data_IF_871298287608
#
_entry.id   IF_871298287608
#
_cell.length_a   1.000
_cell.length_b   1.000
_cell.length_c   1.000
_cell.angle_alpha   90.00
_cell.angle_beta   90.00
_cell.angle_gamma   90.00
#
_symmetry.space_group_name_H-M   'P 1'
#
loop_
_entity.id
_entity.type
_entity.pdbx_description
1 polymer ?
#
# COMPACT_ATOMS: atom_id res chain seq x y z
N UNK A 1 24.96 15.39 9.71
CA UNK A 1 23.52 15.06 9.27
C UNK A 1 23.51 16.39 8.28
N UNK A 2 22.47 16.66 7.44
CA UNK A 2 21.81 17.84 6.71
C UNK A 2 21.27 18.58 7.64
N UNK A 3 21.09 20.09 7.03
CA UNK A 3 20.79 20.94 7.69
C UNK A 3 19.28 20.97 7.28
N UNK A 4 18.46 20.85 8.06
CA UNK A 4 17.03 21.10 8.27
C UNK A 4 16.73 22.18 7.62
N UNK A 5 15.53 22.27 6.07
CA UNK A 5 15.30 23.68 5.81
C UNK A 5 14.05 24.63 6.57
N UNK A 6 14.29 25.26 6.11
CA UNK A 6 12.78 26.71 6.97
C UNK A 6 11.75 25.77 7.26
N UNK A 7 10.92 25.17 6.19
CA UNK A 7 9.90 24.57 6.23
C UNK A 7 9.66 23.41 7.46
N UNK A 8 10.82 22.28 7.48
CA UNK A 8 11.18 21.44 8.17
C UNK A 8 10.81 21.95 9.23
N UNK A 9 12.18 22.86 9.84
CA UNK A 9 12.08 23.58 11.15
C UNK A 9 10.72 23.76 11.61
N UNK A 10 9.82 24.45 10.84
CA UNK A 10 8.72 24.64 11.12
C UNK A 10 7.91 24.16 11.88
N UNK A 11 7.70 22.51 11.01
CA UNK A 11 7.15 21.49 11.26
C UNK A 11 7.52 20.48 12.30
N UNK A 12 8.73 19.98 12.47
CA UNK A 12 9.62 20.30 13.77
C UNK A 12 9.24 20.37 14.86
N UNK A 13 9.19 21.89 14.62
CA UNK A 13 8.38 22.00 16.05
C UNK A 13 7.00 22.15 16.45
N UNK A 14 6.38 21.89 15.78
CA UNK A 14 4.92 21.69 16.05
C UNK A 14 5.02 20.39 16.30
N UNK A 15 5.70 19.24 16.63
CA UNK A 15 5.97 17.75 17.40
C UNK A 15 6.49 18.05 18.65
N UNK A 16 5.87 17.62 19.21
CA UNK A 16 6.41 17.55 20.92
C UNK A 16 7.16 16.13 20.60
N UNK A 17 8.99 16.51 20.90
CA UNK A 17 9.16 14.61 20.67
C UNK A 17 9.22 14.15 22.18
N UNK A 18 9.05 12.60 21.10
CA UNK A 18 9.15 11.60 22.22
C UNK A 18 7.48 11.01 22.55
N UNK A 19 6.63 12.36 22.13
CA UNK A 19 5.18 11.92 22.23
C UNK A 19 4.44 11.48 21.35
N UNK A 20 4.14 9.97 21.82
CA UNK A 20 3.52 9.14 20.98
C UNK A 20 1.68 9.98 21.07
N UNK A 21 0.99 9.98 19.97
CA UNK A 21 -0.52 10.64 19.64
C UNK A 21 -1.27 9.85 19.31
N UNK A 22 -2.91 10.18 19.83
CA UNK A 22 -3.70 9.74 19.26
C UNK A 22 -3.88 9.53 18.33
N UNK A 23 -4.54 8.27 17.11
CA UNK A 23 -4.55 8.19 15.44
C UNK A 23 -5.22 9.42 15.40
N UNK A 24 -6.29 9.53 15.71
CA UNK A 24 -7.03 11.37 15.25
C UNK A 24 -6.50 12.34 15.49
N UNK A 25 -5.76 12.79 16.89
CA UNK A 25 -4.95 13.67 17.04
C UNK A 25 -3.78 13.99 15.92
N UNK A 26 -3.02 12.91 15.52
CA UNK A 26 -2.02 12.16 14.50
C UNK A 26 -2.20 12.45 13.17
N UNK A 27 -3.43 12.43 12.98
CA UNK A 27 -4.05 12.76 11.20
C UNK A 27 -4.60 13.98 11.50
N UNK A 28 -4.59 14.56 12.57
CA UNK A 28 -4.74 16.50 12.21
C UNK A 28 -3.90 16.94 11.88
N UNK A 29 -2.40 16.88 12.97
CA UNK A 29 -1.41 17.28 13.42
C UNK A 29 -0.76 17.21 11.81
N UNK A 30 -1.10 16.06 11.40
CA UNK A 30 -0.13 15.80 9.43
C UNK A 30 -0.46 16.81 8.97
N UNK A 31 -1.97 17.29 8.83
CA UNK A 31 -2.24 18.15 7.95
C UNK A 31 -2.05 19.76 8.55
N UNK A 32 -1.42 19.34 9.31
CA UNK A 32 -1.21 21.34 10.01
C UNK A 32 0.60 21.12 9.61
N UNK A 33 1.19 19.97 9.32
CA UNK A 33 2.54 20.14 9.45
C UNK A 33 3.12 20.16 8.07
N UNK A 34 2.27 19.51 6.59
CA UNK A 34 2.15 19.64 5.52
C UNK A 34 2.27 21.15 5.07
N UNK A 35 3.70 21.12 4.39
CA UNK A 35 4.12 22.35 3.67
C UNK A 35 4.29 21.99 2.11
N UNK A 36 3.83 20.92 1.26
CA UNK A 36 3.87 20.62 0.09
C UNK A 36 2.13 21.02 -0.79
N UNK A 37 2.79 21.82 -2.27
CA UNK A 37 2.16 22.60 -2.53
C UNK A 37 1.16 21.80 -3.56
N UNK A 38 1.36 20.04 -3.40
CA UNK A 38 0.60 19.25 -4.16
C UNK A 38 -0.50 18.47 -3.45
N UNK A 39 -0.70 17.84 -3.53
CA UNK A 39 -2.00 16.94 -2.89
C UNK A 39 -0.56 15.50 -2.29
N UNK A 40 -0.20 16.18 -1.36
CA UNK A 40 0.74 15.14 -0.63
C UNK A 40 0.22 13.30 -0.29
N UNK A 41 0.78 12.39 -0.76
CA UNK A 41 0.09 11.00 -0.02
C UNK A 41 0.37 11.04 1.48
N UNK A 42 -0.33 10.02 2.11
CA UNK A 42 -0.33 10.15 3.20
C UNK A 42 0.19 8.90 3.57
N UNK A 43 1.26 7.81 4.35
CA UNK A 43 1.94 6.84 4.56
C UNK A 43 1.83 6.39 5.98
N UNK A 44 1.32 4.78 6.03
CA UNK A 44 1.42 4.87 7.73
C UNK A 44 2.59 3.82 7.25
N UNK A 45 3.80 3.56 8.57
CA UNK A 45 5.09 3.22 9.09
C UNK A 45 4.69 2.18 10.43
N UNK A 46 4.91 0.91 10.22
CA UNK A 46 4.67 -0.05 11.24
C UNK A 46 5.44 -0.94 10.95
N UNK A 47 6.50 -0.84 12.06
CA UNK A 47 7.01 -1.89 12.97
C UNK A 47 6.64 -2.68 13.43
N UNK A 48 6.83 -4.18 13.29
CA UNK A 48 6.75 -5.52 13.59
C UNK A 48 7.85 -5.79 14.20
N UNK A 49 7.43 -6.91 15.01
CA UNK A 49 7.95 -7.62 15.81
C UNK A 49 8.53 -9.15 15.55
N UNK A 50 8.75 -8.89 14.07
CA UNK A 50 8.93 -10.16 13.34
C UNK A 50 10.71 -10.09 12.84
N UNK A 51 11.07 -11.63 12.90
CA UNK A 51 12.26 -11.46 11.78
C UNK A 51 11.65 -11.71 10.02
N UNK A 52 12.13 -11.20 9.13
CA UNK A 52 11.53 -11.19 7.59
C UNK A 52 12.50 -12.62 6.93
N UNK A 53 13.89 -12.72 7.22
CA UNK A 53 14.77 -13.34 7.13
C UNK A 53 14.41 -14.89 6.99
N UNK A 54 12.86 -15.12 8.30
CA UNK A 54 11.81 -16.19 8.31
C UNK A 54 10.79 -16.57 7.73
N UNK A 55 10.42 -17.34 6.58
CA UNK A 55 9.75 -17.80 6.10
C UNK A 55 8.47 -17.79 6.90
N UNK A 56 8.35 -18.40 7.59
CA UNK A 56 6.80 -18.58 9.00
C UNK A 56 6.73 -17.25 9.32
N UNK A 57 7.27 -16.00 9.57
CA UNK A 57 7.43 -14.79 10.00
C UNK A 57 7.28 -13.49 9.35
N UNK A 58 7.17 -13.63 7.89
CA UNK A 58 7.25 -13.07 7.01
C UNK A 58 5.26 -12.48 6.56
N UNK A 59 4.97 -11.24 7.14
CA UNK A 59 3.46 -10.91 6.88
C UNK A 59 3.81 -10.12 5.70
N UNK A 60 2.63 -10.70 4.82
CA UNK A 60 2.50 -10.18 3.79
C UNK A 60 0.42 -10.22 3.57
N UNK A 61 -0.07 -9.01 3.32
CA UNK A 61 -2.03 -9.56 2.84
C UNK A 61 -2.26 -8.02 2.13
N UNK A 62 -3.33 -8.29 1.78
CA UNK A 62 -3.84 -6.84 1.41
C UNK A 62 -5.18 -6.35 1.87
N UNK A 63 -5.50 -5.38 1.75
CA UNK A 63 -6.18 -4.51 2.74
C UNK A 63 -7.02 -3.69 1.92
N UNK A 64 -8.72 -3.35 2.09
CA UNK A 64 -9.50 -2.52 1.11
C UNK A 64 -9.82 -1.33 1.99
N UNK A 65 -9.41 0.04 1.60
CA UNK A 65 -9.34 1.30 2.45
C UNK A 65 -11.13 1.67 2.07
N UNK A 66 -11.63 1.89 3.08
CA UNK A 66 -12.85 2.27 2.70
C UNK A 66 -12.96 3.24 2.53
N UNK A 67 -11.90 4.42 2.05
CA UNK A 67 -11.92 5.80 1.72
C UNK A 67 -11.12 6.03 0.38
N UNK A 68 -10.75 4.07 -0.04
CA UNK A 68 -9.73 4.52 -1.15
C UNK A 68 -8.49 5.10 -0.72
N UNK A 69 -7.46 5.27 -2.07
CA UNK A 69 -5.96 5.86 -1.79
C UNK A 69 -5.93 7.27 -2.35
N UNK A 70 -7.26 7.97 -2.78
CA UNK A 70 -7.59 8.99 -3.57
C UNK A 70 -6.42 9.03 -4.74
N UNK A 71 -6.00 7.60 -5.02
CA UNK A 71 -4.84 7.73 -6.19
C UNK A 71 -5.75 7.38 -7.76
N UNK A 72 -5.73 7.25 -8.63
CA UNK A 72 -6.29 7.26 -9.82
C UNK A 72 -5.48 6.11 -10.40
N UNK A 73 -5.59 4.50 -10.28
CA UNK A 73 -5.07 3.38 -10.35
C UNK A 73 -5.49 3.10 -11.67
N UNK A 74 -3.80 2.97 -12.72
CA UNK A 74 -4.02 2.27 -13.44
C UNK A 74 -3.87 0.72 -13.60
N UNK A 75 -5.46 0.17 -14.24
CA UNK A 75 -4.94 -1.56 -13.97
C UNK A 75 -4.60 -1.97 -16.16
N UNK A 76 -3.85 -3.16 -15.57
CA UNK A 76 -4.15 -3.70 -17.00
C UNK A 76 -4.30 -5.12 -16.46
N UNK A 77 -5.07 -5.32 -17.72
CA UNK A 77 -5.32 -7.25 -17.40
C UNK A 77 -4.60 -7.86 -18.55
N UNK A 78 -3.92 -8.87 -18.26
CA UNK A 78 -3.74 -10.22 -18.93
C UNK A 78 -4.30 -11.11 -18.50
N UNK A 79 -5.57 -11.31 -19.83
CA UNK A 79 -5.97 -12.42 -20.00
C UNK A 79 -6.29 -13.07 -21.27
N UNK A 80 -7.18 -14.16 -21.61
CA UNK A 80 -7.20 -14.94 -22.71
C UNK A 80 -8.36 -13.94 -23.19
N UNK A 81 -8.53 -14.12 -24.59
CA UNK A 81 -10.05 -13.46 -25.45
C UNK A 81 -11.44 -13.25 -24.85
N UNK A 82 -11.40 -14.46 -24.39
CA UNK A 82 -12.77 -14.43 -23.44
C UNK A 82 -13.18 -13.67 -22.24
N UNK A 83 -12.07 -13.59 -21.93
CA UNK A 83 -12.36 -12.40 -20.32
C UNK A 83 -11.87 -10.84 -20.84
N UNK A 84 -11.52 -10.75 -22.15
CA UNK A 84 -11.29 -8.93 -22.36
C UNK A 84 -12.58 -8.49 -22.19
N UNK A 85 -13.84 -9.14 -22.43
CA UNK A 85 -15.06 -8.06 -22.52
C UNK A 85 -14.87 -8.04 -21.35
N UNK A 86 -15.09 -8.61 -19.77
CA UNK A 86 -15.99 -8.55 -18.53
C UNK A 86 -14.49 -7.77 -18.21
N UNK A 87 -13.34 -7.51 -18.79
CA UNK A 87 -12.32 -7.10 -17.95
C UNK A 87 -12.69 -5.68 -18.27
N UNK A 88 -12.75 -5.16 -19.55
CA UNK A 88 -13.34 -3.95 -20.29
C UNK A 88 -14.46 -3.29 -19.38
N UNK A 89 -15.44 -3.89 -19.30
CA UNK A 89 -16.74 -3.84 -18.54
C UNK A 89 -16.61 -3.68 -17.04
N UNK A 90 -15.78 -3.83 -16.66
CA UNK A 90 -15.04 -3.96 -15.25
C UNK A 90 -14.40 -2.37 -14.51
N UNK A 91 -13.87 -1.68 -16.39
CA UNK A 91 -13.31 -0.12 -16.31
C UNK A 91 -12.06 -0.52 -16.26
N UNK A 92 -11.18 -1.59 -16.72
CA UNK A 92 -10.04 -1.74 -17.13
C UNK A 92 -8.99 -0.56 -17.61
N UNK A 93 -8.25 -0.25 -17.45
CA UNK A 93 -7.43 0.52 -18.73
C UNK A 93 -6.47 0.02 -19.79
N UNK A 94 -6.36 -0.99 -19.37
CA UNK A 94 -5.65 -1.68 -20.66
C UNK A 94 -5.58 -3.38 -20.96
N UNK A 95 -6.24 -3.80 -21.72
CA UNK A 95 -6.86 -5.26 -21.49
C UNK A 95 -6.05 -6.09 -23.10
N UNK A 96 -5.42 -6.94 -22.64
CA UNK A 96 -4.85 -8.11 -24.26
C UNK A 96 -4.31 -9.09 -22.87
N UNK A 97 -3.30 -9.33 -24.47
CA UNK A 97 -2.06 -10.70 -23.51
C UNK A 97 -0.83 -10.07 -24.64
N UNK A 98 -0.82 -10.53 -25.52
CA UNK A 98 0.64 -11.14 -26.13
C UNK A 98 1.02 -9.59 -26.90
N UNK A 99 -0.01 -8.47 -27.16
CA UNK A 99 0.62 -7.34 -27.80
C UNK A 99 1.19 -6.53 -25.90
N UNK A 100 0.45 -6.93 -24.57
CA UNK A 100 1.22 -6.02 -23.69
C UNK A 100 2.39 -6.86 -23.22
N UNK A 101 2.57 -8.44 -23.32
CA UNK A 101 3.42 -8.91 -23.35
C UNK A 101 5.06 -8.45 -23.88
N UNK A 102 4.67 -7.94 -25.19
CA UNK A 102 5.91 -7.35 -25.78
C UNK A 102 6.22 -5.73 -25.39
N UNK A 103 4.74 -4.88 -25.05
CA UNK A 103 5.22 -3.97 -24.91
C UNK A 103 6.00 -3.53 -23.55
N UNK A 104 5.61 -4.46 -22.78
CA UNK A 104 6.48 -4.49 -21.05
C UNK A 104 8.22 -5.17 -21.51
N UNK A 105 8.42 -6.34 -22.50
CA UNK A 105 9.49 -6.53 -22.87
C UNK A 105 10.34 -5.49 -23.57
N UNK A 106 9.62 -4.52 -24.52
CA UNK A 106 10.60 -3.40 -24.52
C UNK A 106 10.67 -2.37 -23.52
N UNK A 107 10.17 -2.28 -22.46
CA UNK A 107 10.07 -1.46 -21.21
C UNK A 107 9.27 -0.89 -20.87
N UNK A 108 7.96 -0.93 -21.72
CA UNK A 108 6.58 -0.21 -20.80
C UNK A 108 6.53 -0.94 -19.61
N UNK A 109 5.71 -0.03 -18.71
CA UNK A 109 5.82 -0.57 -17.06
C UNK A 109 4.49 0.53 -16.72
N UNK A 110 4.10 1.71 -17.63
CA UNK A 110 2.88 2.64 -17.25
C UNK A 110 1.25 2.10 -16.51
N UNK A 111 1.82 1.64 -15.77
CA UNK A 111 0.79 1.15 -15.30
C UNK A 111 0.98 0.83 -13.71
N UNK A 112 0.07 0.49 -12.90
CA UNK A 112 -0.06 0.63 -11.24
C UNK A 112 -0.50 -0.44 -10.61
N UNK A 113 -1.05 -1.65 -11.19
CA UNK A 113 -1.69 -3.05 -11.22
C UNK A 113 -1.74 -4.06 -12.30
N UNK A 114 -0.94 -4.92 -12.43
CA UNK A 114 -1.33 -5.61 -13.22
C UNK A 114 -2.06 -7.08 -12.54
N UNK A 115 -2.94 -7.48 -13.39
CA UNK A 115 -3.97 -8.37 -12.96
C UNK A 115 -3.77 -9.58 -13.94
N UNK A 116 -3.72 -10.68 -13.92
CA UNK A 116 -3.61 -11.73 -15.17
C UNK A 116 -4.76 -13.40 -14.45
N UNK A 117 -5.24 -13.94 -15.11
CA UNK A 117 -5.34 -14.86 -15.31
C UNK A 117 -4.76 -16.13 -14.84
N UNK A 118 -5.09 -17.54 -14.50
CA UNK A 118 -3.84 -18.39 -14.30
C UNK A 118 -3.22 -18.43 -15.41
N UNK A 119 -4.28 -19.38 -16.57
CA UNK A 119 -3.54 -19.34 -17.43
C UNK A 119 -2.60 -18.87 -18.13
N UNK A 120 -2.62 -17.47 -18.58
CA UNK A 120 -1.52 -17.03 -18.74
C UNK A 120 -0.35 -16.47 -17.85
N UNK A 121 -0.16 -17.17 -17.01
CA UNK A 121 0.82 -16.88 -15.68
C UNK A 121 1.99 -17.28 -16.20
N UNK A 122 2.30 -18.27 -17.34
CA UNK A 122 3.13 -19.02 -17.52
C UNK A 122 4.45 -17.95 -18.87
N UNK A 123 3.29 -17.09 -19.48
CA UNK A 123 3.97 -16.29 -20.07
C UNK A 123 4.70 -14.76 -19.51
N UNK A 124 3.65 -14.83 -18.65
CA UNK A 124 3.50 -13.67 -17.12
C UNK A 124 5.27 -13.88 -16.64
N UNK A 125 5.32 -14.80 -16.33
CA UNK A 125 6.05 -15.40 -15.56
C UNK A 125 7.59 -14.90 -16.26
N UNK A 126 8.05 -14.99 -17.37
CA UNK A 126 9.20 -14.82 -18.49
C UNK A 126 9.33 -12.82 -17.75
N UNK A 127 8.28 -12.43 -17.41
CA UNK A 127 8.50 -10.58 -17.32
C UNK A 127 9.35 -10.54 -16.17
N UNK A 128 8.91 -11.42 -15.34
CA UNK A 128 9.45 -11.29 -13.68
C UNK A 128 10.71 -10.42 -13.50
N UNK A 129 11.57 -10.30 -14.31
CA UNK A 129 12.96 -9.79 -14.64
C UNK A 129 12.90 -8.17 -14.57
N UNK A 130 11.40 -7.74 -15.17
CA UNK A 130 10.88 -6.38 -15.37
C UNK A 130 10.18 -6.03 -14.19
N UNK A 131 8.79 -6.60 -14.11
CA UNK A 131 7.93 -6.55 -13.29
C UNK A 131 8.47 -7.01 -11.85
N UNK A 132 9.38 -7.86 -11.38
CA UNK A 132 9.61 -8.18 -9.80
C UNK A 132 10.17 -6.95 -9.31
N UNK A 133 11.09 -6.24 -9.80
CA UNK A 133 11.79 -5.09 -9.20
C UNK A 133 11.08 -4.07 -8.84
N UNK A 134 10.00 -3.42 -9.95
CA UNK A 134 8.87 -2.56 -10.05
C UNK A 134 7.64 -2.67 -8.85
N UNK A 135 7.44 -4.19 -8.56
CA UNK A 135 6.34 -4.62 -7.61
C UNK A 135 5.07 -4.69 -8.64
N UNK A 136 5.03 -4.81 -9.67
CA UNK A 136 3.40 -4.77 -10.34
C UNK A 136 3.99 -6.25 -10.80
N UNK A 137 4.73 -7.15 -10.43
CA UNK A 137 4.57 -8.85 -10.95
C UNK A 137 3.10 -9.49 -9.97
N UNK A 138 2.52 -10.15 -10.82
CA UNK A 138 1.05 -10.51 -10.24
C UNK A 138 1.47 -11.92 -9.26
N UNK A 139 0.39 -11.67 -8.22
CA UNK A 139 0.83 -12.59 -7.06
C UNK A 139 -1.22 -13.08 -6.56
N UNK A 140 -0.49 -14.86 -7.07
CA UNK A 140 -2.30 -15.42 -6.25
C UNK A 140 -2.30 -14.76 -4.10
N UNK A 141 -1.45 -14.83 -3.83
CA UNK A 141 -1.50 -14.34 -2.50
C UNK A 141 -2.51 -12.72 -2.21
N UNK A 142 -2.13 -12.03 -3.22
CA UNK A 142 -2.91 -10.30 -3.52
C UNK A 142 -4.17 -10.55 -4.47
N UNK A 143 -4.46 -12.00 -4.60
CA UNK A 143 -5.67 -11.46 -5.81
C UNK A 143 -5.69 -11.31 -7.25
N UNK A 144 -4.46 -10.82 -7.35
CA UNK A 144 -4.04 -10.54 -8.25
C UNK A 144 -3.82 -11.63 -9.71
N UNK A 145 -3.57 -12.21 -9.38
CA UNK A 145 -4.32 -13.67 -10.07
C UNK A 145 -5.67 -14.46 -10.01
N UNK A 146 -6.23 -14.40 -10.63
CA UNK A 146 -7.70 -14.48 -10.75
C UNK A 146 -8.19 -15.31 -11.54
N UNK A 147 -9.45 -15.71 -11.93
CA UNK A 147 -10.54 -16.17 -12.72
C UNK A 147 -12.00 -15.22 -13.17
N UNK A 148 -12.06 -14.38 -11.86
CA UNK A 148 -12.73 -13.74 -11.61
C UNK A 148 -12.24 -12.14 -11.75
N UNK A 149 -11.94 -11.46 -12.57
CA UNK A 149 -10.90 -10.72 -13.48
C UNK A 149 -11.83 -9.12 -13.23
N UNK A 150 -13.07 -9.07 -13.55
CA UNK A 150 -13.87 -8.22 -13.13
C UNK A 150 -14.22 -7.30 -11.98
N UNK A 151 -14.40 -8.89 -10.82
CA UNK A 151 -13.95 -8.25 -9.03
C UNK A 151 -13.08 -7.29 -8.67
N UNK A 152 -11.84 -8.29 -9.32
CA UNK A 152 -10.46 -7.78 -9.01
C UNK A 152 -9.94 -6.72 -9.31
N UNK A 153 -10.70 -6.21 -10.78
CA UNK A 153 -10.27 -4.71 -11.25
C UNK A 153 -10.85 -3.73 -10.61
N UNK A 154 -12.65 -4.10 -10.00
CA UNK A 154 -13.35 -3.17 -9.33
C UNK A 154 -12.60 -3.03 -7.50
N UNK A 155 -12.41 -3.89 -7.31
CA UNK A 155 -11.45 -4.25 -5.97
C UNK A 155 -10.53 -3.37 -5.76
N UNK A 156 -9.50 -3.35 -6.55
CA UNK A 156 -8.27 -2.76 -7.14
C UNK A 156 -8.68 -1.22 -7.29
N UNK A 157 -9.51 -0.82 -7.83
CA UNK A 157 -10.11 0.69 -8.47
C UNK A 157 -10.26 1.06 -6.76
N UNK A 158 -11.81 0.22 -6.42
CA UNK A 158 -12.12 0.81 -4.52
C UNK A 158 -11.15 0.85 -4.28
N UNK A 159 -9.80 0.28 -4.06
CA UNK A 159 -8.83 1.13 -2.93
C UNK A 159 -8.39 0.07 -2.74
N UNK A 160 -7.75 -1.01 -2.82
CA UNK A 160 -7.89 -2.34 -2.59
C UNK A 160 -6.25 -2.55 -2.34
N UNK A 161 -5.24 -2.51 -1.64
CA UNK A 161 -3.55 -2.16 -1.59
C UNK A 161 -3.06 -3.82 -0.87
N UNK A 162 -2.04 -3.84 -1.22
CA UNK A 162 -1.22 -4.61 -1.11
C UNK A 162 0.18 -3.94 -0.27
N UNK A 163 0.61 -5.49 0.82
CA UNK A 163 1.46 -4.64 1.64
C UNK A 163 2.40 -5.82 2.05
N UNK A 164 3.93 -5.87 2.35
CA UNK A 164 4.97 -6.34 2.82
C UNK A 164 5.81 -6.34 3.82
N UNK A 165 5.60 -6.97 4.39
CA UNK A 165 6.80 -6.36 5.65
C UNK A 165 8.48 -6.34 4.42
N UNK A 166 9.17 -5.54 4.93
CA UNK A 166 10.12 -5.07 4.43
C UNK A 166 11.81 -6.01 5.15
N UNK A 167 12.67 -5.67 4.77
CA UNK A 167 14.07 -6.61 5.32
C UNK A 167 14.53 -6.48 6.61
N UNK A 168 13.81 -5.41 7.61
CA UNK A 168 13.61 -4.47 8.84
C UNK A 168 12.56 -4.64 9.56
N UNK A 169 11.41 -5.34 9.51
CA UNK A 169 10.36 -6.20 10.18
C UNK A 169 8.91 -4.55 10.01
N UNK A 170 9.38 -3.66 9.01
CA UNK A 170 8.45 -2.68 8.67
C UNK A 170 7.66 -2.64 7.76
N UNK A 171 6.17 -2.43 7.76
CA UNK A 171 5.41 -2.52 6.96
C UNK A 171 5.23 -0.81 6.45
N UNK A 172 5.62 -0.54 5.31
CA UNK A 172 4.93 0.38 4.52
C UNK A 172 3.66 0.70 3.82
N UNK A 173 3.02 1.32 4.02
CA UNK A 173 1.86 1.63 3.03
C UNK A 173 1.33 2.66 2.82
N UNK A 174 1.39 3.61 1.91
CA UNK A 174 -0.17 4.39 1.68
C UNK A 174 -1.55 4.18 1.63
N UNK A 175 -1.88 5.16 2.87
CA UNK A 175 -3.34 5.35 3.13
C UNK A 175 -4.30 6.18 3.10
N UNK A 176 -3.72 7.62 2.17
CA UNK A 176 -4.90 8.40 1.64
C UNK A 176 -3.71 9.72 0.98
N UNK A 177 -4.58 10.68 0.78
CA UNK A 177 -3.88 11.85 0.25
C UNK A 177 -4.38 13.15 1.23
N UNK A 178 -3.52 14.23 1.89
CA UNK A 178 -3.47 14.71 2.52
C UNK A 178 -5.14 15.93 2.59
N UNK A 179 -5.68 15.90 1.01
CA UNK A 179 -6.41 16.44 0.57
C UNK A 179 -7.98 15.40 1.56
N UNK A 180 -7.58 14.35 2.23
CA UNK A 180 -8.64 13.76 2.82
C UNK A 180 -9.44 14.15 4.26
N UNK A 181 -10.08 14.13 4.60
CA UNK A 181 -10.41 14.43 6.15
C UNK A 181 -9.86 13.48 7.51
N UNK A 182 -9.50 14.60 8.02
CA UNK A 182 -8.81 13.41 9.21
C UNK A 182 -9.39 12.59 9.96
N UNK A 183 -10.52 12.15 9.43
CA UNK A 183 -11.07 10.78 9.59
C UNK A 183 -11.14 10.33 9.14
N UNK A 184 -11.26 10.55 7.59
CA UNK A 184 -10.95 9.50 6.74
C UNK A 184 -9.24 8.83 6.54
N UNK A 185 -8.58 9.97 7.12
CA UNK A 185 -7.04 9.19 7.72
C UNK A 185 -7.17 8.65 8.78
N UNK A 186 -8.14 8.50 9.19
CA UNK A 186 -8.20 8.09 10.47
C UNK A 186 -8.57 6.53 10.25
N UNK A 187 -9.41 6.29 9.64
CA UNK A 187 -10.62 4.94 9.30
C UNK A 187 -9.45 4.49 8.61
N UNK A 188 -9.42 4.86 7.86
CA UNK A 188 -8.19 4.02 6.78
C UNK A 188 -7.41 3.57 7.45
N UNK A 189 -6.24 4.42 8.38
CA UNK A 189 -5.07 4.06 9.11
C UNK A 189 -5.54 2.71 10.40
N UNK A 190 -7.06 3.00 10.65
CA UNK A 190 -7.23 1.80 11.69
C UNK A 190 -7.63 0.56 10.87
N UNK A 191 -8.11 0.44 9.42
CA UNK A 191 -8.63 -0.23 8.67
C UNK A 191 -7.19 -1.53 8.40
N UNK A 192 -6.50 -0.91 8.35
CA UNK A 192 -4.71 -1.11 8.05
C UNK A 192 -4.16 -1.43 9.10
N UNK A 193 -4.50 -1.30 10.09
CA UNK A 193 -3.90 -1.82 11.35
C UNK A 193 -4.27 -3.34 11.93
N UNK A 194 -6.11 -2.97 11.72
CA UNK A 194 -6.81 -4.12 11.87
C UNK A 194 -6.64 -5.39 11.28
N UNK A 195 -6.31 -5.15 10.05
CA UNK A 195 -6.05 -6.18 9.12
C UNK A 195 -4.16 -7.01 9.46
N UNK A 196 -3.36 -5.91 9.73
CA UNK A 196 -2.23 -6.34 10.15
C UNK A 196 -1.87 -6.95 11.49
N UNK A 197 -2.97 -6.51 12.42
CA UNK A 197 -2.98 -7.65 13.81
C UNK A 197 -4.04 -8.52 13.16
N UNK A 198 -4.37 -9.54 12.29
CA UNK A 198 -4.87 -10.32 12.20
C UNK A 198 -4.61 -10.88 11.30
N UNK A 199 -3.15 -11.04 10.76
CA UNK A 199 -2.24 -11.23 10.18
C UNK A 199 -1.19 -11.50 10.84
N UNK A 200 -0.88 -11.71 12.40
CA UNK A 200 0.29 -11.85 13.21
C UNK A 200 0.46 -13.62 13.08
N UNK A 201 1.70 -13.77 12.58
CA UNK A 201 2.10 -15.01 12.58
C UNK A 201 2.43 -15.84 13.90
N UNK A 202 2.11 -17.23 13.87
CA UNK A 202 1.80 -17.84 15.34
C UNK A 202 3.45 -17.73 15.90
N UNK A 203 4.35 -17.69 15.04
CA UNK A 203 5.94 -17.85 15.47
C UNK A 203 6.09 -16.83 15.54
N UNK A 204 5.39 -15.70 15.93
CA UNK A 204 6.26 -14.51 16.44
C UNK A 204 5.64 -14.07 18.10
N UNK A 205 7.04 -14.13 18.56
CA UNK A 205 7.04 -13.92 19.93
C UNK A 205 7.08 -12.50 20.45
N UNK A 206 6.72 -11.80 21.49
CA UNK A 206 6.71 -11.08 22.07
C UNK A 206 5.67 -10.05 21.91
N UNK A 207 6.21 -8.36 21.54
CA UNK A 207 5.50 -7.29 21.04
C UNK A 207 5.56 -7.53 19.55
N UNK A 208 4.62 -7.76 19.00
CA UNK A 208 4.24 -7.63 17.11
C UNK A 208 4.04 -6.12 17.24
N UNK A 209 3.17 -5.11 17.62
CA UNK A 209 3.18 -4.21 17.08
C UNK A 209 4.23 -3.07 17.81
N UNK A 210 5.86 -2.94 17.12
CA UNK A 210 6.60 -2.37 18.07
C UNK A 210 6.65 -0.69 18.09
N UNK A 211 5.93 -0.29 17.21
CA UNK A 211 6.03 1.25 16.79
C UNK A 211 5.19 1.59 15.07
N UNK A 212 4.68 3.09 15.45
CA UNK A 212 3.69 3.18 14.57
C UNK A 212 4.21 4.68 13.86
N UNK A 213 4.19 5.16 13.18
CA UNK A 213 4.20 6.65 12.43
C UNK A 213 3.54 6.61 11.07
N UNK A 214 2.90 8.09 11.19
CA UNK A 214 2.26 7.98 10.20
C UNK A 214 2.62 9.59 9.85
N UNK A 215 3.39 9.79 8.26
CA UNK A 215 4.14 10.66 7.72
C UNK A 215 3.28 11.43 6.27
N UNK A 216 3.86 12.18 6.21
CA UNK A 216 3.44 12.91 4.50
C UNK A 216 4.87 13.15 3.55
N UNK A 217 4.42 13.38 2.23
CA UNK A 217 5.49 13.09 1.46
C UNK A 217 6.48 14.38 1.79
N UNK A 218 7.22 14.76 2.28
CA UNK A 218 8.21 15.84 3.01
C UNK A 218 8.51 16.08 4.01
N UNK A 219 7.22 15.81 4.88
CA UNK A 219 7.05 15.91 6.47
C UNK A 219 7.89 15.30 7.30
N UNK A 220 7.95 15.33 8.71
CA UNK A 220 8.14 14.85 9.53
C UNK A 220 7.60 13.70 10.03
N UNK A 221 8.08 11.96 10.25
CA UNK A 221 7.00 11.44 10.78
C UNK A 221 6.49 11.70 12.19
N UNK A 222 5.38 11.46 12.56
CA UNK A 222 4.33 11.35 14.05
C UNK A 222 4.50 10.21 14.56
N UNK A 223 4.50 10.47 15.15
CA UNK A 223 4.06 8.57 16.41
C UNK A 223 3.30 8.83 17.27
N UNK A 224 2.66 7.37 16.57
CA UNK A 224 1.35 7.24 17.30
C UNK A 224 1.09 5.99 18.28
N UNK A 225 0.49 6.12 19.09
CA UNK A 225 0.24 5.25 20.18
C UNK A 225 -0.26 3.50 19.47
N UNK A 226 0.60 3.30 19.86
CA UNK A 226 0.03 1.56 19.54
C UNK A 226 -1.36 0.88 20.21
N UNK A 227 -1.52 1.26 21.32
CA UNK A 227 -2.62 1.24 22.30
C UNK A 227 -4.22 2.16 21.94
N UNK A 228 -3.99 2.89 20.63
CA UNK A 228 -5.09 3.92 20.41
C UNK A 228 -5.55 3.35 18.88
N UNK A 229 -4.49 2.19 18.78
CA UNK A 229 -5.37 1.41 17.00
C UNK A 229 -5.96 0.24 17.62
N UNK A 230 -5.43 -0.63 18.89
CA UNK A 230 -6.10 -1.62 19.18
C UNK A 230 -7.59 -1.89 19.22
N UNK A 231 -8.20 -1.88 18.26
CA UNK A 231 -9.60 -2.19 18.74
C UNK A 231 -9.75 -3.26 19.64
N UNK A 232 -10.89 -2.81 20.89
CA UNK A 232 -11.04 -4.00 21.64
C UNK A 232 -12.27 -4.72 20.98
#
# INVERSE_FOLDING_TARGET
MSKLTKNQKIAYAKIEPNKAYRLGEAAALLKEITFTKFDASVDIDVRLGVDPRKANQMVRGVVTLPHGTGKVVRVLVLCTPEKEAEAQAAGADFVGLDEYVDKIKSGWTDVDVIICTPNVMGKVGALGRILGPRGLMPNPKTGTVTMEVGKAVQDVKAGKIDFKVDKYGIVHTSIGKVSFSAEQIEENAREVMSTIIKLKPSAAKGTYVQSIYLSTTMSPGVQVDPKSVETK
#
